data_IF_804043778200
#
_entry.id   IF_804043778200
#
_cell.length_a   1.000
_cell.length_b   1.000
_cell.length_c   1.000
_cell.angle_alpha   90.00
_cell.angle_beta   90.00
_cell.angle_gamma   90.00
#
_symmetry.space_group_name_H-M   'P 1'
#
loop_
_entity.id
_entity.type
_entity.pdbx_description
1 polymer ?
#
# COMPACT_ATOMS: atom_id res chain seq x y z
N UNK A 1 7.99 0.70 2.20
CA UNK A 1 7.07 1.87 2.60
C UNK A 1 7.24 3.53 3.55
N UNK A 2 6.79 4.41 2.75
CA UNK A 2 6.88 5.46 3.31
C UNK A 2 6.09 6.02 3.07
N UNK A 3 6.18 6.79 4.76
CA UNK A 3 5.18 7.39 5.81
C UNK A 3 4.49 8.49 5.01
N UNK A 4 3.45 8.63 4.70
CA UNK A 4 2.82 9.85 3.99
C UNK A 4 2.16 9.73 2.44
N UNK A 5 2.64 8.33 1.99
CA UNK A 5 2.43 8.39 0.62
C UNK A 5 1.56 9.12 -0.37
N UNK A 6 1.89 9.61 -1.17
CA UNK A 6 0.97 10.42 -1.93
C UNK A 6 0.68 9.59 -3.84
N UNK A 7 -0.31 10.08 -4.11
CA UNK A 7 -0.77 9.40 -5.83
C UNK A 7 0.37 9.60 -6.73
N UNK A 8 1.04 11.28 -6.31
CA UNK A 8 2.05 11.44 -7.17
C UNK A 8 3.44 10.69 -7.18
N UNK A 9 3.45 10.22 -5.87
CA UNK A 9 4.96 9.41 -5.95
C UNK A 9 4.65 8.22 -6.16
N UNK A 10 3.14 7.86 -5.93
CA UNK A 10 3.05 6.44 -6.50
C UNK A 10 3.01 6.72 -7.69
N UNK A 11 2.93 7.11 -8.46
CA UNK A 11 3.04 7.05 -10.24
C UNK A 11 4.65 7.72 -10.62
N UNK A 12 4.99 7.94 -9.72
CA UNK A 12 6.79 8.42 -10.03
C UNK A 12 7.71 6.87 -10.02
N UNK A 13 7.26 6.35 -8.79
CA UNK A 13 7.74 5.22 -8.26
C UNK A 13 7.54 4.30 -9.10
N UNK A 14 6.17 4.20 -9.83
CA UNK A 14 5.66 2.88 -10.70
C UNK A 14 6.75 2.86 -11.67
N UNK A 15 6.48 4.25 -12.30
CA UNK A 15 7.54 4.78 -13.99
C UNK A 15 8.64 3.88 -13.68
N UNK A 16 9.69 4.19 -12.76
CA UNK A 16 10.81 3.32 -12.16
C UNK A 16 10.78 2.08 -11.79
N UNK A 17 9.79 1.29 -11.50
CA UNK A 17 10.04 0.06 -11.48
C UNK A 17 9.40 -0.51 -12.99
N UNK A 18 8.55 0.05 -13.67
CA UNK A 18 8.57 -0.51 -14.86
C UNK A 18 9.99 -0.31 -16.16
N UNK A 19 11.07 0.18 -15.30
CA UNK A 19 12.35 0.11 -16.13
C UNK A 19 13.06 -1.12 -15.93
N UNK A 20 12.59 -1.98 -15.14
CA UNK A 20 13.40 -3.29 -14.86
C UNK A 20 12.06 -3.84 -14.66
N UNK A 21 10.62 -3.87 -14.65
CA UNK A 21 9.80 -5.26 -14.14
C UNK A 21 8.66 -4.62 -14.79
N UNK A 22 7.54 -5.84 -15.32
CA UNK A 22 6.97 -5.51 -15.71
C UNK A 22 5.87 -6.25 -14.79
N UNK A 23 4.81 -6.07 -13.78
CA UNK A 23 3.97 -6.44 -13.05
C UNK A 23 2.99 -6.85 -14.07
N UNK A 24 2.12 -8.03 -13.77
CA UNK A 24 0.61 -8.27 -14.43
C UNK A 24 -0.21 -7.72 -13.29
N UNK A 25 -0.27 -7.60 -12.05
CA UNK A 25 -0.81 -7.08 -11.17
C UNK A 25 -0.17 -5.91 -9.97
N UNK A 26 -0.87 -4.92 -10.03
CA UNK A 26 -0.60 -3.65 -9.26
C UNK A 26 -1.72 -3.34 -8.45
N UNK A 27 -0.79 -3.16 -7.18
CA UNK A 27 -2.08 -2.58 -5.29
C UNK A 27 -1.73 -1.26 -5.60
N UNK A 28 -2.71 -1.09 -5.47
CA UNK A 28 -2.70 0.43 -4.51
C UNK A 28 -3.53 0.84 -3.43
N UNK A 29 -3.13 1.02 -2.22
CA UNK A 29 -3.64 1.55 -1.03
C UNK A 29 -4.76 2.86 -0.98
N UNK A 30 -5.85 2.37 -0.68
CA UNK A 30 -7.03 3.36 -1.29
C UNK A 30 -7.20 4.89 -0.16
N UNK A 31 -6.38 5.03 0.99
CA UNK A 31 -5.73 6.00 2.22
C UNK A 31 -4.83 6.69 1.08
N UNK A 32 -4.30 6.82 0.81
CA UNK A 32 -3.86 7.99 -0.34
C UNK A 32 -4.62 8.70 -1.16
N UNK A 33 -5.66 8.63 -1.42
CA UNK A 33 -6.46 9.20 -2.46
C UNK A 33 -6.75 10.47 -1.56
N UNK A 34 -7.14 10.01 -0.25
CA UNK A 34 -7.63 11.30 0.63
C UNK A 34 -6.84 12.30 1.35
N UNK A 35 -5.37 11.85 0.72
CA UNK A 35 -4.41 13.56 1.27
C UNK A 35 -4.78 14.25 0.39
N UNK A 36 -4.24 15.43 0.88
CA UNK A 36 -4.05 16.64 -0.32
C UNK A 36 -2.90 16.67 -0.67
N UNK A 37 -2.44 16.71 -1.90
CA UNK A 37 -1.26 17.00 -2.79
C UNK A 37 -1.22 18.25 -2.73
N UNK A 38 -1.86 19.15 -2.86
CA UNK A 38 -1.59 20.65 -3.36
C UNK A 38 -0.23 21.35 -2.92
N UNK A 39 -0.12 21.04 -1.51
CA UNK A 39 0.82 21.31 -0.73
C UNK A 39 2.31 20.98 -0.87
N UNK A 40 2.11 19.81 -1.45
CA UNK A 40 3.60 19.22 -2.04
C UNK A 40 4.26 19.33 -3.46
N UNK A 41 3.46 19.59 -3.89
CA UNK A 41 3.65 19.89 -6.10
C UNK A 41 4.70 20.77 -6.42
N UNK A 42 5.21 21.68 -5.37
CA UNK A 42 6.18 22.42 -5.93
C UNK A 42 7.36 21.51 -5.11
N UNK A 43 7.53 21.42 -4.06
CA UNK A 43 8.78 21.03 -2.99
C UNK A 43 9.01 19.40 -3.87
N UNK A 44 8.05 18.51 -4.30
CA UNK A 44 7.92 17.21 -5.11
C UNK A 44 9.33 17.90 -6.35
N UNK A 45 8.53 18.79 -7.00
CA UNK A 45 9.70 19.25 -8.24
C UNK A 45 10.54 19.90 -8.11
N UNK A 46 11.16 20.46 -6.81
CA UNK A 46 12.63 20.93 -6.43
C UNK A 46 13.31 19.37 -6.51
N UNK A 47 12.81 19.22 -5.03
CA UNK A 47 13.49 17.43 -4.58
C UNK A 47 13.91 16.74 -5.87
N UNK A 48 12.56 16.36 -7.12
CA UNK A 48 13.37 15.60 -8.06
C UNK A 48 14.27 16.55 -8.81
N UNK A 49 14.62 17.69 -9.16
CA UNK A 49 15.60 18.20 -9.47
C UNK A 49 16.69 18.58 -8.75
N UNK A 50 16.75 18.08 -8.05
CA UNK A 50 17.77 18.17 -6.88
C UNK A 50 18.33 17.25 -7.04
N UNK A 51 17.59 15.91 -7.04
CA UNK A 51 17.96 14.35 -6.80
C UNK A 51 18.42 14.09 -8.23
N UNK A 52 18.13 15.12 -9.33
CA UNK A 52 18.84 14.60 -10.27
C UNK A 52 20.27 14.99 -10.25
N UNK A 53 20.42 16.16 -10.30
CA UNK A 53 21.62 17.28 -10.07
C UNK A 53 22.54 16.01 -9.30
N UNK A 54 22.47 15.83 -8.16
CA UNK A 54 22.59 15.55 -6.68
C UNK A 54 22.11 14.24 -6.31
N UNK A 55 22.86 12.70 -7.11
CA UNK A 55 22.17 11.42 -7.09
C UNK A 55 22.60 10.82 -5.93
N UNK A 56 23.41 11.32 -5.04
CA UNK A 56 23.99 11.42 -3.42
C UNK A 56 23.01 11.49 -2.27
N UNK A 57 21.79 12.29 -2.81
CA UNK A 57 20.75 12.64 -2.24
C UNK A 57 19.63 12.03 -2.47
N UNK A 58 19.53 10.98 -3.59
CA UNK A 58 18.60 9.62 -3.69
C UNK A 58 19.02 8.13 -2.14
N UNK A 59 20.02 8.50 -1.53
CA UNK A 59 21.12 7.71 -0.73
C UNK A 59 21.22 8.20 0.46
N UNK A 60 20.96 9.46 0.88
CA UNK A 60 20.96 10.31 2.21
C UNK A 60 20.83 9.50 3.40
N UNK A 61 19.98 8.62 3.22
CA UNK A 61 19.38 7.81 4.65
C UNK A 61 20.57 6.61 4.44
N UNK A 62 20.90 6.42 3.85
CA UNK A 62 21.65 5.14 3.68
C UNK A 62 22.83 5.16 3.66
N UNK A 63 23.52 5.95 3.89
CA UNK A 63 24.59 6.63 4.18
C UNK A 63 25.16 5.57 5.33
N UNK A 64 24.63 5.98 6.44
CA UNK A 64 24.60 5.38 7.60
C UNK A 64 25.06 4.05 8.01
N UNK A 65 24.03 3.57 6.93
CA UNK A 65 24.65 2.07 6.30
C UNK A 65 25.79 1.12 5.97
N UNK A 66 25.84 2.25 4.79
CA UNK A 66 27.25 2.39 4.57
C UNK A 66 28.73 2.54 5.23
N UNK A 67 28.65 3.29 6.10
CA UNK A 67 29.30 3.69 7.40
C UNK A 67 29.69 2.60 8.57
N UNK A 68 28.69 2.12 8.86
CA UNK A 68 28.27 0.93 9.47
C UNK A 68 28.30 -0.51 9.19
N UNK A 69 28.64 -1.07 8.10
CA UNK A 69 28.67 -2.19 7.58
C UNK A 69 27.10 -2.90 7.67
N UNK A 70 26.41 -2.32 8.06
CA UNK A 70 24.68 -2.32 7.99
C UNK A 70 23.65 -2.72 6.56
N UNK A 71 24.57 -3.82 5.66
CA UNK A 71 24.22 -4.26 4.21
C UNK A 71 23.03 -5.28 5.06
N UNK A 72 22.64 -5.88 6.21
CA UNK A 72 22.21 -7.04 6.11
C UNK A 72 20.73 -6.36 6.35
N UNK A 73 20.40 -5.23 6.43
CA UNK A 73 19.15 -4.69 6.66
C UNK A 73 17.97 -4.33 5.71
N UNK A 74 18.61 -4.39 4.46
CA UNK A 74 17.87 -3.87 3.36
C UNK A 74 16.75 -4.82 2.90
N UNK A 75 15.62 -4.36 3.68
CA UNK A 75 14.35 -4.94 3.51
C UNK A 75 14.32 -6.72 3.68
N UNK A 76 14.82 -7.06 4.37
CA UNK A 76 14.33 -8.75 4.83
C UNK A 76 12.59 -8.62 4.75
N UNK A 77 11.74 -7.64 5.10
CA UNK A 77 10.38 -7.60 5.33
C UNK A 77 9.87 -7.15 3.22
N UNK A 78 10.54 -6.95 3.20
CA UNK A 78 10.40 -6.47 1.25
C UNK A 78 9.12 -5.39 1.29
N UNK A 79 9.82 -3.93 2.15
CA UNK A 79 8.74 -3.16 2.50
C UNK A 79 7.87 -3.01 3.59
N UNK A 80 7.68 -4.39 4.06
CA UNK A 80 6.57 -4.49 4.84
C UNK A 80 7.47 -4.17 6.60
N UNK A 81 6.68 -3.40 7.67
CA UNK A 81 6.93 -2.90 8.20
C UNK A 81 6.43 -3.38 9.45
N UNK A 82 7.04 -4.31 10.39
CA UNK A 82 6.38 -5.28 11.27
C UNK A 82 5.93 -4.52 12.54
N UNK A 83 5.12 -4.56 13.00
CA UNK A 83 4.34 -3.31 14.42
C UNK A 83 3.05 -4.52 15.10
N UNK A 84 3.69 -4.50 16.49
CA UNK A 84 2.92 -5.58 16.97
C UNK A 84 2.16 -4.32 18.19
N UNK A 85 2.46 -3.26 17.90
CA UNK A 85 1.58 -1.94 19.05
C UNK A 85 0.14 -2.34 18.74
N UNK A 86 -0.66 -2.28 20.13
CA UNK A 86 -2.12 -2.30 20.39
C UNK A 86 -1.85 -1.21 21.13
N UNK A 87 -3.11 -0.51 20.74
CA UNK A 87 -3.70 0.57 21.02
C UNK A 87 -5.07 0.81 20.57
N UNK A 88 -5.80 -0.05 21.71
CA UNK A 88 -6.94 -0.12 21.42
C UNK A 88 -8.23 1.17 20.86
N UNK A 89 -9.25 0.46 19.81
CA UNK A 89 -9.87 1.46 19.45
C UNK A 89 -11.02 1.11 19.65
N UNK A 90 -12.66 1.87 19.43
CA UNK A 90 -13.59 1.66 19.73
C UNK A 90 -14.63 1.42 18.59
N UNK A 91 -15.02 0.05 18.45
CA UNK A 91 -15.64 0.07 17.01
C UNK A 91 -16.91 1.22 17.02
N UNK A 92 -17.16 1.31 16.16
CA UNK A 92 -18.05 2.72 15.62
C UNK A 92 -18.94 2.47 13.68
N UNK A 93 -19.92 2.39 13.82
CA UNK A 93 -20.27 1.91 12.52
C UNK A 93 -20.46 3.09 11.26
N UNK A 94 -18.47 3.13 10.65
CA UNK A 94 -18.43 3.83 9.73
C UNK A 94 -18.77 3.82 8.67
N UNK A 95 -18.89 2.43 8.56
CA UNK A 95 -19.88 2.17 7.20
C UNK A 95 -21.10 2.59 6.76
N UNK A 96 -21.91 2.77 7.44
CA UNK A 96 -23.04 3.28 7.65
C UNK A 96 -23.48 3.80 6.64
N UNK A 97 -24.68 3.49 5.89
CA UNK A 97 -25.36 3.91 4.52
C UNK A 97 -25.71 5.40 4.98
N UNK A 98 -25.43 6.47 4.08
CA UNK A 98 -26.34 7.78 4.06
C UNK A 98 -26.07 8.19 2.57
N UNK A 99 -27.03 9.18 2.74
CA UNK A 99 -26.86 10.40 1.54
C UNK A 99 -26.16 11.26 0.86
N UNK A 100 -25.03 11.46 1.91
CA UNK A 100 -23.90 12.18 1.40
C UNK A 100 -23.06 11.96 0.34
N UNK A 101 -22.16 12.72 -0.23
CA UNK A 101 -21.22 12.49 -1.06
C UNK A 101 -19.78 12.63 -0.84
N UNK A 102 -18.97 12.08 -1.39
CA UNK A 102 -17.71 12.17 -1.23
C UNK A 102 -16.91 12.84 -2.73
N UNK A 103 -16.39 13.89 -2.77
CA UNK A 103 -15.80 14.34 -3.98
C UNK A 103 -14.47 14.43 -4.00
N UNK A 104 -14.24 13.75 -4.54
CA UNK A 104 -12.51 13.36 -5.02
C UNK A 104 -11.90 14.80 -5.11
N UNK A 105 -10.57 15.11 -4.51
CA UNK A 105 -9.78 16.24 -5.16
C UNK A 105 -9.31 15.96 -6.45
N UNK A 106 -9.54 17.11 -7.08
CA UNK A 106 -8.58 16.82 -9.02
C UNK A 106 -7.84 16.32 -8.80
N UNK A 107 -6.55 16.96 -8.56
CA UNK A 107 -5.39 16.31 -8.26
C UNK A 107 -5.01 14.62 -8.19
N UNK A 108 -6.04 14.31 -7.34
CA UNK A 108 -5.78 13.06 -7.03
C UNK A 108 -6.63 12.23 -8.05
N UNK A 109 -7.50 12.68 -8.86
CA UNK A 109 -8.57 12.53 -9.80
C UNK A 109 -7.40 12.30 -11.14
N UNK A 110 -7.09 13.38 -11.26
CA UNK A 110 -6.34 13.34 -12.26
C UNK A 110 -4.50 12.30 -12.18
N UNK A 111 -4.26 12.28 -11.13
CA UNK A 111 -2.99 11.31 -10.95
C UNK A 111 -3.23 9.59 -10.79
N UNK A 112 -4.64 9.53 -10.42
CA UNK A 112 -5.19 8.14 -10.42
C UNK A 112 -5.19 7.99 -11.83
N UNK A 113 -6.03 8.73 -12.43
CA UNK A 113 -6.01 8.40 -13.71
C UNK A 113 -5.01 8.25 -15.18
N UNK A 114 -3.87 8.68 -14.68
CA UNK A 114 -2.55 8.83 -15.09
C UNK A 114 -1.82 7.54 -14.35
N UNK A 115 -2.09 6.58 -13.77
CA UNK A 115 -1.53 5.74 -13.27
C UNK A 115 -2.24 4.31 -13.63
N UNK A 116 -3.40 4.97 -14.11
CA UNK A 116 -4.57 3.64 -14.79
C UNK A 116 -3.83 3.16 -16.13
N UNK A 117 -4.23 4.25 -16.54
CA UNK A 117 -3.67 4.64 -17.88
C UNK A 117 -2.02 3.95 -18.47
N UNK A 118 -1.46 4.57 -17.35
CA UNK A 118 0.16 3.61 -17.24
C UNK A 118 0.52 2.34 -17.34
N UNK A 119 -0.25 1.69 -16.02
CA UNK A 119 -0.51 0.43 -15.78
C UNK A 119 -1.18 -0.47 -16.90
N UNK A 120 -2.27 0.06 -17.42
CA UNK A 120 -3.18 -0.79 -18.69
C UNK A 120 -1.70 -0.63 -19.71
N UNK A 121 -1.21 0.33 -20.66
CA UNK A 121 -0.42 0.45 -21.64
C UNK A 121 0.59 -0.95 -21.52
N UNK A 122 1.37 -1.31 -20.20
CA UNK A 122 1.53 -2.89 -19.48
C UNK A 122 0.97 -3.93 -19.52
N UNK A 123 -0.15 -4.06 -19.97
CA UNK A 123 -0.96 -4.77 -19.57
C UNK A 123 -1.41 -4.98 -18.25
N UNK A 124 -1.03 -4.43 -17.18
CA UNK A 124 -1.00 -4.68 -15.84
C UNK A 124 -2.70 -4.86 -15.20
N UNK A 125 -3.01 -5.40 -14.57
CA UNK A 125 -3.94 -5.39 -14.01
C UNK A 125 -4.27 -4.13 -12.79
N UNK A 126 -5.01 -3.51 -12.36
CA UNK A 126 -4.73 -2.34 -11.26
C UNK A 126 -5.79 -3.06 -9.90
N UNK A 127 -5.43 -3.15 -8.65
CA UNK A 127 -6.16 -3.08 -8.02
C UNK A 127 -6.45 -1.67 -7.06
N UNK A 128 -7.62 -1.12 -6.44
CA UNK A 128 -7.33 -0.48 -5.60
C UNK A 128 -7.81 -1.03 -3.87
N UNK A 129 -7.40 -1.19 -3.12
CA UNK A 129 -7.49 -1.70 -1.83
C UNK A 129 -8.16 -0.88 -0.79
N UNK A 130 -9.22 -1.22 -0.21
CA UNK A 130 -9.36 -0.25 0.91
C UNK A 130 -9.25 -1.27 2.31
N UNK A 131 -8.11 -1.14 2.74
CA UNK A 131 -8.15 -1.71 4.42
C UNK A 131 -9.04 -1.25 5.48
N UNK A 132 -9.11 -1.49 5.95
CA UNK A 132 -10.23 -1.48 7.66
C UNK A 132 -9.47 -0.75 8.49
N UNK A 133 -9.78 0.53 8.20
CA UNK A 133 -9.92 1.65 8.86
C UNK A 133 -11.36 2.60 9.09
N UNK A 134 -11.27 2.86 10.82
CA UNK A 134 -12.45 3.67 11.13
C UNK A 134 -12.47 4.90 10.79
N UNK A 135 -11.35 5.24 10.67
CA UNK A 135 -11.07 6.90 10.66
C UNK A 135 -10.77 7.50 9.28
N UNK A 136 -10.45 6.67 7.97
CA UNK A 136 -10.07 7.29 7.25
C UNK A 136 -11.07 6.62 5.70
N UNK A 137 -12.01 5.23 5.76
CA UNK A 137 -13.21 4.99 5.21
C UNK A 137 -14.21 5.38 5.60
N UNK A 138 -15.80 5.67 4.84
CA UNK A 138 -16.88 5.83 5.27
C UNK A 138 -17.57 5.07 4.00
N UNK A 139 -19.16 4.92 4.32
CA UNK A 139 -19.45 4.79 3.15
C UNK A 139 -19.96 5.61 1.32
N UNK A 140 -19.49 7.02 1.85
CA UNK A 140 -19.54 7.62 0.57
C UNK A 140 -18.19 7.73 -0.30
N UNK A 141 -17.29 7.14 1.20
CA UNK A 141 -15.84 6.46 -0.20
C UNK A 141 -15.98 5.50 -0.84
N UNK A 142 -16.69 4.42 -0.13
CA UNK A 142 -17.14 3.40 -0.78
C UNK A 142 -17.72 3.54 -2.27
N UNK A 143 -18.81 3.88 -2.10
CA UNK A 143 -19.85 4.13 -3.08
C UNK A 143 -18.85 4.77 -4.62
N UNK A 144 -17.80 6.13 -4.02
CA UNK A 144 -17.09 6.68 -5.30
C UNK A 144 -16.18 5.92 -5.45
N UNK A 145 -15.21 4.88 -4.56
CA UNK A 145 -14.65 4.31 -5.76
C UNK A 145 -14.64 3.01 -6.38
N UNK A 146 -16.16 2.69 -6.13
CA UNK A 146 -17.17 1.45 -7.02
C UNK A 146 -17.21 2.18 -8.24
N UNK A 147 -17.41 3.64 -8.69
CA UNK A 147 -18.05 4.36 -9.39
C UNK A 147 -16.65 4.74 -10.19
N UNK A 148 -15.78 5.21 -9.67
CA UNK A 148 -14.10 5.23 -10.49
C UNK A 148 -13.66 3.86 -10.75
N UNK A 149 -13.64 2.83 -10.28
CA UNK A 149 -13.57 1.36 -10.58
C UNK A 149 -14.07 1.12 -12.15
N UNK A 150 -15.34 1.47 -12.09
CA UNK A 150 -15.76 1.48 -13.30
C UNK A 150 -15.47 2.12 -14.49
N UNK A 151 -15.40 3.33 -14.43
CA UNK A 151 -15.37 4.77 -14.86
C UNK A 151 -13.74 4.48 -15.30
N UNK A 152 -13.03 4.29 -14.64
CA UNK A 152 -11.16 4.21 -15.17
C UNK A 152 -10.78 2.90 -15.33
N UNK A 153 -11.66 1.89 -14.90
CA UNK A 153 -10.99 0.79 -15.10
C UNK A 153 -10.10 -0.45 -14.54
N UNK A 154 -10.24 0.09 -13.27
CA UNK A 154 -9.64 -0.92 -12.15
C UNK A 154 -10.75 -1.75 -11.01
N UNK A 155 -10.17 -2.59 -10.29
CA UNK A 155 -10.50 -3.11 -9.82
C UNK A 155 -11.21 -2.68 -8.45
N UNK A 156 -12.20 -2.38 -7.43
CA UNK A 156 -12.14 -1.90 -6.39
C UNK A 156 -12.34 -3.16 -4.98
N UNK A 157 -11.17 -2.92 -4.44
CA UNK A 157 -12.00 -3.97 -3.11
C UNK A 157 -11.28 -3.19 -2.01
N UNK A 158 -12.53 -3.38 -1.23
CA UNK A 158 -13.30 -2.82 0.10
C UNK A 158 -13.12 -3.82 1.00
N UNK A 159 -11.72 -4.19 2.03
CA UNK A 159 -11.66 -4.80 2.89
C UNK A 159 -12.55 -4.68 3.95
N UNK A 160 -13.59 -2.95 4.12
CA UNK A 160 -14.05 -2.75 5.43
C UNK A 160 -15.45 -3.35 4.88
N UNK A 161 -15.76 -4.14 4.11
CA UNK A 161 -16.96 -4.94 3.68
C UNK A 161 -16.93 -6.06 4.01
N UNK A 162 -15.46 -6.92 4.17
CA UNK A 162 -15.32 -8.82 4.39
C UNK A 162 -15.35 -8.45 5.42
N UNK A 163 -16.05 -9.35 5.65
CA UNK A 163 -16.06 -10.57 7.16
C UNK A 163 -14.27 -10.77 7.39
N UNK A 164 -13.29 -9.86 7.50
CA UNK A 164 -12.34 -10.29 8.37
C UNK A 164 -11.89 -10.43 9.91
N UNK A 165 -13.48 -10.60 10.38
CA UNK A 165 -13.05 -10.44 11.81
C UNK A 165 -12.01 -9.82 12.29
N UNK A 166 -12.28 -8.63 12.17
CA UNK A 166 -11.32 -7.63 13.05
C UNK A 166 -12.06 -7.25 14.10
N UNK A 167 -10.93 -7.12 15.23
CA UNK A 167 -11.21 -6.85 16.53
C UNK A 167 -10.41 -5.66 17.07
N UNK A 168 -10.97 -4.55 16.90
CA UNK A 168 -10.96 -3.35 16.96
C UNK A 168 -10.04 -2.67 18.53
N UNK A 169 -9.99 -3.18 19.29
CA UNK A 169 -9.57 -3.47 21.00
C UNK A 169 -8.03 -4.18 20.47
N UNK A 170 -7.45 -5.24 19.45
CA UNK A 170 -6.39 -5.65 19.42
C UNK A 170 -5.92 -6.20 18.41
N UNK A 171 -6.37 -5.43 17.35
CA UNK A 171 -6.05 -5.28 16.14
C UNK A 171 -5.14 -4.34 15.24
N UNK A 172 -5.76 -3.05 16.28
CA UNK A 172 -5.27 -1.71 15.57
C UNK A 172 -3.99 -1.17 16.42
N UNK A 173 -2.78 -0.27 15.51
CA UNK A 173 -2.14 0.03 16.46
C UNK A 173 -2.24 1.37 16.82
N UNK A 174 -3.35 2.23 16.36
CA UNK A 174 -3.70 3.84 16.91
C UNK A 174 -5.33 4.22 16.58
N UNK A 175 -5.93 3.20 17.80
CA UNK A 175 -7.33 3.27 17.80
C UNK A 175 -8.22 3.66 16.44
N UNK A 176 -7.56 2.23 15.67
CA UNK A 176 -8.83 2.26 14.44
C UNK A 176 -8.23 2.55 13.18
N UNK A 177 -7.36 3.67 13.34
CA UNK A 177 -6.68 4.18 11.84
C UNK A 177 -5.94 3.21 11.21
N UNK A 178 -4.91 2.48 11.26
CA UNK A 178 -4.43 1.40 10.94
C UNK A 178 -4.20 0.27 11.24
N UNK A 179 -3.90 -1.32 10.94
CA UNK A 179 -4.17 -2.35 11.55
C UNK A 179 -2.46 -2.72 11.55
N UNK A 180 -2.60 -3.22 12.72
CA UNK A 180 -1.17 -3.75 14.04
C UNK A 180 -0.79 -5.11 12.83
N UNK A 181 -0.10 -5.83 13.72
CA UNK A 181 0.45 -7.06 12.66
C UNK A 181 -1.01 -8.27 13.20
N UNK A 182 -1.16 -8.31 13.96
CA UNK A 182 -2.40 -9.03 13.89
C UNK A 182 -3.67 -8.77 12.91
N UNK A 183 -4.12 -7.38 12.93
CA UNK A 183 -5.42 -6.86 11.84
C UNK A 183 -4.77 -7.66 10.35
N UNK A 184 -3.02 -6.68 10.29
CA UNK A 184 -2.66 -6.96 8.54
C UNK A 184 -3.05 -8.38 8.04
N UNK A 185 -2.25 -9.29 9.61
CA UNK A 185 -2.25 -10.78 8.35
C UNK A 185 -3.73 -11.20 8.01
N UNK A 186 -5.03 -10.59 8.89
CA UNK A 186 -6.47 -11.01 8.70
C UNK A 186 -6.68 -10.78 7.04
N UNK A 187 -6.36 -9.55 6.48
CA UNK A 187 -6.28 -8.58 5.82
C UNK A 187 -5.58 -8.97 4.60
N UNK A 188 -4.67 -9.94 4.68
CA UNK A 188 -3.42 -10.57 3.94
C UNK A 188 -3.87 -11.45 3.38
N UNK A 189 -4.58 -12.41 4.18
CA UNK A 189 -4.88 -13.62 4.02
C UNK A 189 -5.99 -13.53 3.23
N UNK A 190 -6.83 -12.88 3.15
CA UNK A 190 -8.25 -11.94 2.31
C UNK A 190 -7.36 -11.90 0.98
N UNK A 191 -6.58 -10.91 0.92
CA UNK A 191 -6.21 -10.65 -0.38
C UNK A 191 -5.11 -11.53 -0.78
N UNK A 192 -4.44 -12.38 -0.03
CA UNK A 192 -4.05 -13.95 -0.81
C UNK A 192 -4.77 -14.21 -1.81
N UNK A 193 -6.28 -14.47 -0.79
CA UNK A 193 -7.12 -15.32 -1.74
C UNK A 193 -7.25 -15.03 -2.99
N UNK A 194 -8.07 -13.49 -3.06
CA UNK A 194 -8.08 -13.07 -4.09
C UNK A 194 -7.40 -13.03 -5.58
N UNK A 195 -6.11 -12.52 -4.91
CA UNK A 195 -4.89 -12.33 -5.92
C UNK A 195 -4.86 -14.31 -6.81
N UNK A 196 -4.42 -15.25 -5.79
CA UNK A 196 -4.46 -16.54 -6.57
C UNK A 196 -5.92 -16.70 -7.33
N UNK A 197 -7.54 -16.62 -6.83
CA UNK A 197 -8.10 -16.56 -8.21
C UNK A 197 -7.88 -15.54 -9.13
N UNK A 198 -7.23 -14.82 -9.66
CA UNK A 198 -6.91 -14.39 -10.75
C UNK A 198 -6.37 -15.33 -11.73
N UNK A 199 -5.49 -15.80 -10.76
CA UNK A 199 -4.55 -16.79 -12.04
C UNK A 199 -3.91 -16.31 -13.21
N UNK A 200 -3.58 -15.31 -12.45
CA UNK A 200 -2.40 -14.31 -13.09
C UNK A 200 -0.70 -14.67 -12.68
N UNK A 201 -0.80 -14.70 -11.21
CA UNK A 201 -0.02 -15.40 -10.67
C UNK A 201 0.87 -16.94 -10.49
N UNK A 202 2.24 -16.31 -11.01
CA UNK A 202 2.76 -17.96 -10.65
C UNK A 202 3.11 -18.47 -9.03
N UNK A 203 3.16 -19.61 -8.63
CA UNK A 203 3.27 -20.07 -7.98
C UNK A 203 4.80 -20.61 -7.71
N UNK A 204 6.08 -19.25 -6.91
CA UNK A 204 7.41 -19.28 -7.02
C UNK A 204 7.76 -19.99 -6.13
N UNK A 205 7.41 -20.63 -5.18
CA UNK A 205 7.70 -20.92 -3.90
C UNK A 205 8.60 -22.36 -3.75
N UNK A 206 8.41 -22.77 -4.44
CA UNK A 206 9.74 -24.11 -4.95
C UNK A 206 10.80 -23.72 -5.86
N UNK A 207 10.60 -22.65 -6.45
CA UNK A 207 11.77 -22.11 -7.49
C UNK A 207 13.17 -21.83 -6.91
N UNK A 208 14.17 -22.37 -7.17
CA UNK A 208 15.64 -21.72 -7.20
C UNK A 208 15.71 -20.23 -7.27
N UNK A 209 15.53 -19.90 -8.03
CA UNK A 209 15.84 -18.37 -8.45
C UNK A 209 14.69 -17.56 -7.19
N UNK A 210 13.99 -18.09 -6.62
CA UNK A 210 13.26 -17.36 -5.89
C UNK A 210 13.70 -17.92 -4.13
N UNK A 211 14.43 -18.99 -3.48
CA UNK A 211 14.84 -19.41 -2.64
C UNK A 211 14.94 -18.03 -1.46
N UNK A 212 15.65 -16.49 -1.90
CA UNK A 212 15.49 -15.66 -0.85
C UNK A 212 14.51 -15.07 -0.72
N UNK A 213 13.38 -15.50 -1.20
CA UNK A 213 12.22 -15.37 -0.25
C UNK A 213 11.50 -16.22 0.97
N UNK A 214 11.93 -17.41 0.68
CA UNK A 214 11.85 -18.40 1.98
C UNK A 214 12.56 -18.17 3.25
N UNK A 215 13.87 -17.77 2.77
CA UNK A 215 15.02 -17.14 3.72
C UNK A 215 14.35 -16.15 4.24
N UNK A 216 13.82 -14.98 3.66
CA UNK A 216 13.24 -13.63 4.11
C UNK A 216 12.23 -14.34 5.11
N UNK A 217 11.26 -15.01 4.89
CA UNK A 217 9.87 -15.60 5.06
C UNK A 217 10.66 -16.19 6.81
N UNK A 218 11.40 -17.42 6.82
CA UNK A 218 11.66 -17.22 7.91
C UNK A 218 12.44 -16.43 8.96
N UNK A 219 13.38 -15.77 9.06
CA UNK A 219 14.05 -14.34 9.18
C UNK A 219 12.34 -13.43 9.57
N UNK A 220 10.98 -12.96 8.97
CA UNK A 220 10.43 -13.08 9.55
C UNK A 220 9.44 -13.15 10.41
N UNK A 221 9.50 -14.69 10.08
CA UNK A 221 8.67 -15.44 11.57
C UNK A 221 9.58 -15.84 12.81
N UNK A 222 10.96 -15.87 12.97
CA UNK A 222 11.17 -15.41 13.78
C UNK A 222 11.22 -13.45 14.76
N UNK A 223 11.38 -12.97 13.80
CA UNK A 223 10.91 -11.23 14.52
C UNK A 223 9.46 -11.63 15.19
N UNK A 224 8.48 -12.12 14.76
CA UNK A 224 7.26 -12.37 15.13
C UNK A 224 7.17 -13.12 16.20
N UNK A 225 8.40 -13.73 16.71
CA UNK A 225 8.71 -14.65 17.87
C UNK A 225 9.18 -13.72 18.80
N UNK A 226 9.91 -12.74 18.54
CA UNK A 226 10.76 -12.44 19.43
C UNK A 226 10.69 -10.85 19.43
N UNK A 227 9.63 -10.66 19.41
CA UNK A 227 8.59 -9.14 19.51
C UNK A 227 7.10 -9.77 20.23
N UNK A 228 6.77 -10.87 20.82
CA UNK A 228 5.81 -11.76 21.62
C UNK A 228 6.04 -10.92 22.83
#
# INVERSE_FOLDING_TARGET
AEAAFILPDAYEYYKIALESQHPKVVMLGGNMFFRNTRKRKWYIKYERALKKVMPLLNYHNNWKNILFNDYGLVSIQKGYKLNKTIKPGKYIDYMKENDKEYVMIKDNYEYLKMFIDLAKSYNAKVYVIGFPSQNSWNYQRDKKFNELGNELGFEFINLNKYDLNINWEIDTKDKGEHLNYYGAKKASLVIGNILKDTNLLVDHRNDKEYKMWNVALERYLEEVEKIG
#
